data_IF_659170266578
#
_entry.id   IF_659170266578
#
_cell.length_a   1.000
_cell.length_b   1.000
_cell.length_c   1.000
_cell.angle_alpha   90.00
_cell.angle_beta   90.00
_cell.angle_gamma   90.00
#
_symmetry.space_group_name_H-M   'P 1'
#
loop_
_entity.id
_entity.type
_entity.pdbx_description
1 polymer ?
#
# COMPACT_ATOMS: atom_id res chain seq x y z
N UNK A 1 -10.68 -8.70 -7.00
CA UNK A 1 -9.85 -8.26 -5.37
C UNK A 1 -9.95 -8.91 -3.84
N UNK A 2 -8.94 -9.19 -4.03
CA UNK A 2 -8.82 -10.06 -2.18
C UNK A 2 -8.43 -9.17 -1.34
N UNK A 3 -9.24 -10.11 -0.14
CA UNK A 3 -9.18 -8.98 1.21
C UNK A 3 -7.73 -8.30 1.40
N UNK A 4 -7.92 -7.21 2.02
CA UNK A 4 -7.01 -6.32 2.07
C UNK A 4 -6.88 -6.69 3.99
N UNK A 5 -5.64 -7.38 4.47
CA UNK A 5 -5.62 -7.05 5.78
C UNK A 5 -4.04 -7.52 6.38
N UNK A 6 -3.88 -6.62 7.42
CA UNK A 6 -2.28 -6.32 7.71
C UNK A 6 -2.12 -6.76 9.36
N UNK A 7 -0.61 -7.11 9.61
CA UNK A 7 -0.22 -6.80 11.06
C UNK A 7 -0.03 -5.91 11.43
N UNK A 8 -1.26 -6.24 12.69
CA UNK A 8 -0.38 -4.71 13.81
C UNK A 8 0.57 -4.45 13.77
N UNK A 9 1.13 -3.07 14.31
CA UNK A 9 2.56 -2.70 14.32
C UNK A 9 3.37 -2.87 15.03
N UNK A 10 2.57 -3.00 16.62
CA UNK A 10 2.82 -3.48 17.44
C UNK A 10 3.36 -4.41 17.71
N UNK A 11 2.67 -5.61 17.66
CA UNK A 11 2.97 -7.35 17.93
C UNK A 11 2.90 -8.52 16.49
N UNK A 12 3.04 -7.36 15.47
CA UNK A 12 2.95 -8.12 14.38
C UNK A 12 1.79 -9.24 13.69
N UNK A 13 0.64 -8.88 14.65
CA UNK A 13 -0.61 -10.12 14.42
C UNK A 13 -1.40 -9.67 13.93
N UNK A 14 -2.07 -10.91 12.97
CA UNK A 14 -3.27 -10.38 12.02
C UNK A 14 -4.37 -9.81 12.36
N UNK A 15 -4.60 -8.95 11.44
CA UNK A 15 -6.31 -8.51 12.15
C UNK A 15 -7.21 -9.62 11.48
N UNK A 16 -7.77 -9.68 12.45
CA UNK A 16 -9.14 -11.07 11.77
C UNK A 16 -10.02 -9.68 11.46
N UNK A 17 -10.71 -10.52 10.04
CA UNK A 17 -11.74 -10.07 9.56
C UNK A 17 -13.21 -10.32 10.02
N UNK A 18 -14.04 -9.58 10.06
CA UNK A 18 -15.71 -10.18 10.38
C UNK A 18 -15.77 -11.60 9.81
N UNK A 19 -15.63 -11.61 8.69
CA UNK A 19 -15.63 -12.98 8.02
C UNK A 19 -15.07 -14.63 8.51
N UNK A 20 -14.16 -13.88 9.64
CA UNK A 20 -12.56 -14.97 9.91
C UNK A 20 -13.77 -15.99 11.06
N UNK A 21 -13.44 -17.13 10.92
CA UNK A 21 -14.09 -18.15 11.91
C UNK A 21 -13.95 -18.07 13.39
N UNK A 22 -12.58 -17.09 14.01
CA UNK A 22 -12.48 -16.73 15.49
C UNK A 22 -12.88 -15.34 15.60
N UNK A 23 -13.79 -14.78 15.08
CA UNK A 23 -14.49 -13.54 14.87
C UNK A 23 -13.78 -12.25 14.48
N UNK A 24 -14.25 -11.06 14.58
CA UNK A 24 -13.43 -9.18 14.09
C UNK A 24 -12.79 -9.41 15.80
N UNK A 25 -12.04 -8.53 15.76
CA UNK A 25 -11.36 -7.72 17.29
C UNK A 25 -11.10 -6.41 16.38
N UNK A 26 -11.16 -5.51 17.39
CA UNK A 26 -11.17 -4.12 17.44
C UNK A 26 -9.69 -3.72 17.51
N UNK A 27 -9.40 -2.91 16.77
CA UNK A 27 -8.31 -2.05 16.29
C UNK A 27 -8.20 -0.95 15.74
N UNK A 28 -7.10 -0.24 16.15
CA UNK A 28 -7.56 1.06 16.25
C UNK A 28 -6.36 1.80 14.60
N UNK A 29 -6.62 2.80 13.68
CA UNK A 29 -5.83 3.15 12.82
C UNK A 29 -5.13 4.41 13.80
N UNK A 30 -3.58 3.94 13.98
CA UNK A 30 -2.95 5.05 14.77
C UNK A 30 -3.10 6.31 13.82
N UNK A 31 -2.72 7.63 14.32
CA UNK A 31 -2.75 8.88 13.62
C UNK A 31 -1.24 9.48 13.98
N UNK A 32 -0.81 10.27 13.06
CA UNK A 32 0.35 11.52 13.81
C UNK A 32 -0.57 12.26 14.37
N UNK A 33 0.89 13.10 14.78
CA UNK A 33 0.48 14.61 15.27
C UNK A 33 -0.25 14.49 16.91
N UNK A 34 -0.62 13.45 17.54
CA UNK A 34 -1.07 12.95 18.63
C UNK A 34 -2.45 13.16 18.47
N UNK A 35 -2.69 12.95 17.71
CA UNK A 35 -4.67 12.57 17.22
C UNK A 35 -5.12 11.86 17.49
N UNK A 36 -6.26 11.45 17.61
CA UNK A 36 -7.00 10.14 18.76
C UNK A 36 -6.52 9.31 17.75
N UNK A 37 -6.40 8.07 17.55
CA UNK A 37 -6.83 6.42 17.25
C UNK A 37 -8.38 6.71 15.99
N UNK A 38 -8.62 6.37 15.06
CA UNK A 38 -9.87 5.90 14.67
C UNK A 38 -9.74 4.56 14.83
N UNK A 39 -11.04 4.34 15.46
CA UNK A 39 -11.93 2.21 15.96
C UNK A 39 -12.31 2.10 14.89
N UNK A 40 -12.21 0.92 14.63
CA UNK A 40 -13.04 0.01 14.30
C UNK A 40 -12.57 -1.26 14.82
N UNK A 41 -13.96 -1.73 14.98
CA UNK A 41 -14.58 -2.70 15.87
C UNK A 41 -14.92 -4.43 15.14
N UNK A 42 -15.11 -4.15 14.23
CA UNK A 42 -15.41 -5.50 13.01
C UNK A 42 -14.83 -5.08 11.56
N UNK A 43 -13.62 -4.73 11.43
CA UNK A 43 -13.02 -5.04 10.35
C UNK A 43 -13.38 -5.69 9.13
N UNK A 44 -14.07 -5.19 7.58
CA UNK A 44 -14.41 -6.17 7.18
C UNK A 44 -13.58 -6.79 5.76
N UNK A 45 -12.22 -6.26 5.75
CA UNK A 45 -11.36 -6.51 4.97
C UNK A 45 -10.85 -5.96 3.86
N UNK A 46 -11.60 -4.47 3.58
CA UNK A 46 -11.63 -3.60 2.38
C UNK A 46 -10.97 -2.20 2.95
N UNK A 47 -9.88 -2.15 4.01
CA UNK A 47 -9.35 -1.31 4.28
C UNK A 47 -10.21 0.18 4.56
N UNK A 48 -10.99 -0.03 4.84
CA UNK A 48 -12.42 0.77 5.92
C UNK A 48 -12.11 0.32 7.53
N UNK A 49 -11.68 1.52 8.10
CA UNK A 49 -11.61 1.51 9.45
C UNK A 49 -12.50 2.99 10.30
N UNK A 50 -13.41 2.54 10.94
CA UNK A 50 -14.18 3.52 11.41
C UNK A 50 -14.65 4.49 10.81
N UNK A 51 -15.05 4.13 9.64
CA UNK A 51 -15.73 5.11 7.90
C UNK A 51 -14.61 5.58 7.64
N UNK A 52 -13.25 5.09 7.51
CA UNK A 52 -12.18 5.74 6.56
C UNK A 52 -11.38 5.26 6.56
N UNK A 53 -11.55 4.74 5.14
CA UNK A 53 -10.95 4.44 4.01
C UNK A 53 -9.39 4.75 3.91
N UNK A 54 -8.58 3.96 4.67
CA UNK A 54 -6.90 3.71 4.59
C UNK A 54 -6.61 3.81 3.40
N UNK A 55 -6.45 4.18 2.37
CA UNK A 55 -6.28 4.16 1.29
C UNK A 55 -5.75 5.80 0.62
N UNK A 56 -7.24 6.58 1.08
CA UNK A 56 -7.78 7.72 1.31
C UNK A 56 -7.11 8.42 2.27
N UNK A 57 -7.07 7.89 3.53
CA UNK A 57 -6.04 8.35 4.69
C UNK A 57 -4.65 8.52 4.24
N UNK A 58 -4.10 7.14 3.39
CA UNK A 58 -3.02 7.72 3.16
C UNK A 58 -2.64 8.24 2.16
N UNK A 59 -3.20 8.13 1.11
CA UNK A 59 -3.04 9.56 0.04
C UNK A 59 -2.71 11.58 0.58
N UNK A 60 -4.09 11.48 1.66
CA UNK A 60 -4.22 12.69 2.05
C UNK A 60 -3.21 13.20 3.54
N UNK A 61 -2.83 11.87 4.02
CA UNK A 61 -1.37 12.33 4.78
C UNK A 61 -0.12 12.57 4.08
N UNK A 62 -0.40 12.00 2.79
CA UNK A 62 1.33 11.85 2.18
C UNK A 62 1.22 12.71 0.97
N UNK A 63 0.24 13.39 0.54
CA UNK A 63 0.03 14.10 -0.92
C UNK A 63 1.01 15.28 -0.93
N UNK A 64 1.74 16.01 0.24
CA UNK A 64 2.69 16.95 0.60
C UNK A 64 4.06 16.46 0.08
N UNK A 65 3.97 15.28 0.56
CA UNK A 65 5.76 14.67 0.42
C UNK A 65 6.14 14.24 -1.40
N UNK A 66 4.77 13.89 -1.40
CA UNK A 66 4.78 13.91 -2.89
C UNK A 66 4.76 14.93 -4.36
N UNK A 67 4.76 16.39 -3.52
CA UNK A 67 3.92 17.16 -4.48
C UNK A 67 2.71 17.17 -5.26
N UNK A 68 1.98 16.17 -4.58
CA UNK A 68 1.04 16.05 -5.32
C UNK A 68 -0.37 16.69 -5.00
N UNK A 69 -1.29 17.63 -5.98
CA UNK A 69 -2.28 18.05 -5.53
C UNK A 69 -3.41 17.11 -5.76
N UNK A 70 -4.06 16.98 -4.46
CA UNK A 70 -5.19 16.46 -4.36
C UNK A 70 -6.64 17.29 -4.08
N UNK A 71 -6.67 18.60 -4.58
CA UNK A 71 -7.54 19.33 -4.63
C UNK A 71 -8.58 18.94 -6.03
N UNK A 72 -9.61 18.65 -5.45
CA UNK A 72 -10.74 18.27 -6.19
C UNK A 72 -10.73 16.62 -6.98
N UNK A 73 -9.80 15.90 -5.78
CA UNK A 73 -9.93 14.82 -5.94
C UNK A 73 -11.22 14.23 -5.42
N UNK A 74 -12.24 13.22 -6.11
CA UNK A 74 -12.75 12.40 -5.22
C UNK A 74 -12.47 11.10 -4.27
N UNK A 75 -12.72 10.36 -3.37
CA UNK A 75 -12.39 9.35 -2.66
C UNK A 75 -12.06 8.45 -3.42
N UNK A 76 -12.13 8.05 -4.70
CA UNK A 76 -11.83 6.90 -5.51
C UNK A 76 -10.86 7.28 -5.78
N UNK A 77 -10.38 8.30 -6.77
CA UNK A 77 -9.27 8.94 -7.06
C UNK A 77 -8.10 9.14 -6.27
N UNK A 78 -8.45 9.22 -4.51
CA UNK A 78 -7.91 9.41 -3.16
C UNK A 78 -7.33 7.72 -2.96
N UNK A 79 -8.15 6.92 -3.08
CA UNK A 79 -7.72 5.59 -2.89
C UNK A 79 -6.90 4.95 -3.72
N UNK A 80 -7.32 5.55 -5.22
CA UNK A 80 -6.36 4.76 -6.04
C UNK A 80 -4.69 5.44 -6.00
N UNK A 81 -4.67 6.99 -5.43
CA UNK A 81 -3.38 7.29 -4.85
C UNK A 81 -2.78 6.74 -3.92
N UNK A 82 -3.46 6.32 -2.86
CA UNK A 82 -3.38 5.48 -1.98
C UNK A 82 -2.72 4.37 -1.62
N UNK A 83 -3.08 3.26 -2.31
CA UNK A 83 -2.78 1.91 -3.33
C UNK A 83 -1.77 2.60 -3.83
N UNK A 84 -1.28 3.29 -4.75
CA UNK A 84 -0.55 3.47 -5.58
C UNK A 84 0.93 3.50 -4.32
N UNK A 85 0.64 4.39 -3.26
CA UNK A 85 1.59 5.24 -2.61
C UNK A 85 2.00 3.41 -1.41
N UNK A 86 1.15 2.41 -1.21
CA UNK A 86 1.52 1.38 -0.54
C UNK A 86 1.77 0.26 -1.47
N UNK A 87 1.48 -0.14 -2.79
CA UNK A 87 1.96 -1.53 -3.20
C UNK A 87 1.93 -1.41 -4.46
N UNK A 88 2.31 0.09 -5.38
CA UNK A 88 2.36 0.24 -6.92
C UNK A 88 3.68 -0.55 -7.34
N UNK A 89 4.16 -1.16 -7.90
CA UNK A 89 5.46 -1.86 -8.27
C UNK A 89 5.70 -1.06 -9.42
N UNK A 90 6.89 -1.04 -9.52
CA UNK A 90 7.66 0.11 -10.71
C UNK A 90 8.87 -0.88 -11.57
N UNK A 91 9.14 -0.73 -12.36
CA UNK A 91 10.38 -1.44 -12.77
C UNK A 91 11.94 -0.94 -12.85
N UNK A 92 12.75 -1.49 -12.11
CA UNK A 92 14.12 -1.07 -12.26
C UNK A 92 15.32 -1.58 -13.87
N UNK A 93 15.32 -0.67 -14.85
CA UNK A 93 16.67 -1.50 -15.56
C UNK A 93 17.88 -1.50 -14.52
N UNK A 94 18.39 -2.60 -15.00
CA UNK A 94 19.78 -2.84 -13.97
C UNK A 94 21.07 -2.72 -14.50
N UNK A 95 21.07 -2.32 -16.02
CA UNK A 95 22.22 -1.52 -16.52
C UNK A 95 22.05 -0.13 -16.86
N UNK A 96 20.67 0.85 -16.40
CA UNK A 96 20.48 2.23 -16.53
C UNK A 96 20.38 2.76 -15.49
N UNK A 97 20.07 2.01 -14.79
CA UNK A 97 19.45 2.47 -13.12
C UNK A 97 17.87 2.95 -13.21
N UNK A 98 17.37 3.43 -14.35
CA UNK A 98 16.12 3.99 -14.58
C UNK A 98 15.41 3.70 -14.13
N UNK A 99 14.40 4.19 -13.27
CA UNK A 99 12.79 3.56 -13.15
C UNK A 99 11.95 3.73 -14.44
N UNK A 100 11.20 2.48 -14.62
CA UNK A 100 10.23 2.63 -15.41
C UNK A 100 9.00 2.41 -15.03
N UNK A 101 7.85 2.99 -15.05
CA UNK A 101 6.32 2.91 -15.27
C UNK A 101 5.15 2.45 -16.19
N UNK A 102 5.11 0.84 -15.59
CA UNK A 102 4.54 0.63 -16.76
C UNK A 102 2.78 0.42 -16.88
N UNK A 103 2.24 0.96 -17.77
CA UNK A 103 1.09 0.82 -17.73
C UNK A 103 0.16 2.04 -16.63
N UNK A 104 0.62 2.23 -15.81
CA UNK A 104 0.20 3.73 -14.74
C UNK A 104 1.30 4.50 -14.73
N UNK A 105 0.84 5.76 -14.78
CA UNK A 105 1.92 7.10 -14.28
C UNK A 105 1.85 7.40 -13.09
N UNK A 106 2.66 6.97 -12.33
CA UNK A 106 3.27 7.49 -10.94
C UNK A 106 4.67 8.17 -10.94
N UNK A 107 4.85 9.05 -11.89
CA UNK A 107 6.32 9.35 -12.07
C UNK A 107 6.02 10.62 -11.42
N UNK A 108 5.35 11.65 -10.63
CA UNK A 108 4.79 12.24 -9.72
C UNK A 108 5.67 11.14 -8.50
N UNK A 109 5.28 10.13 -7.77
CA UNK A 109 5.41 9.58 -6.30
C UNK A 109 6.82 8.99 -6.73
N UNK A 110 7.30 8.44 -7.48
CA UNK A 110 8.45 8.49 -7.76
C UNK A 110 9.65 8.74 -9.40
N UNK A 111 10.24 9.59 -9.53
CA UNK A 111 10.47 10.02 -10.74
C UNK A 111 11.54 8.87 -12.00
N UNK A 112 10.76 8.79 -12.97
CA UNK A 112 11.53 7.99 -13.93
C UNK A 112 11.08 7.83 -15.13
N UNK A 113 10.97 6.86 -15.97
CA UNK A 113 10.35 7.09 -17.52
C UNK A 113 8.79 6.21 -17.37
N UNK A 114 8.36 6.82 -18.32
CA UNK A 114 6.54 6.16 -18.40
C UNK A 114 6.19 5.74 -19.81
N UNK A 115 6.13 4.26 -19.82
CA UNK A 115 5.44 3.93 -21.24
C UNK A 115 3.81 3.60 -21.18
N UNK A 116 3.54 4.14 -22.14
CA UNK A 116 1.72 3.68 -21.99
C UNK A 116 1.38 2.89 -23.14
N UNK A 117 1.52 1.32 -22.37
CA UNK A 117 1.14 0.47 -22.70
C UNK A 117 0.89 -0.55 -21.57
N UNK A 118 0.42 -1.93 -22.16
CA UNK A 118 0.44 -2.84 -21.21
C UNK A 118 1.52 -3.98 -21.21
N UNK A 119 1.75 -4.72 -20.21
CA UNK A 119 2.66 -5.35 -19.94
C UNK A 119 3.61 -6.44 -21.64
N UNK A 120 2.77 -6.60 -21.65
CA UNK A 120 3.16 -7.62 -23.28
C UNK A 120 3.19 -6.54 -24.48
N UNK A 121 3.04 -5.14 -24.58
CA UNK A 121 3.25 -4.54 -25.61
C UNK A 121 5.07 -4.11 -25.73
N UNK A 122 5.28 -3.95 -27.15
CA UNK A 122 6.95 -3.61 -27.73
C UNK A 122 6.73 -2.06 -27.24
N UNK A 123 7.98 -2.08 -26.11
CA UNK A 123 8.78 -0.44 -26.09
C UNK A 123 9.50 -0.25 -26.62
N UNK A 124 9.05 1.16 -27.43
CA UNK A 124 10.45 0.83 -28.78
C UNK A 124 11.91 1.33 -28.41
N UNK A 125 12.22 1.85 -26.64
CA UNK A 125 13.32 1.68 -27.17
C UNK A 125 14.12 0.63 -26.42
N UNK A 126 13.65 -0.69 -26.88
CA UNK A 126 14.27 -2.04 -26.19
C UNK A 126 14.08 -2.78 -27.29
N UNK A 127 13.06 -2.58 -28.11
CA UNK A 127 12.36 -3.74 -29.05
C UNK A 127 11.68 -5.12 -28.23
N UNK A 128 11.58 -4.85 -27.44
CA UNK A 128 10.85 -5.83 -26.41
C UNK A 128 10.06 -5.47 -25.23
N UNK A 129 8.94 -6.10 -24.55
CA UNK A 129 7.85 -5.93 -23.73
C UNK A 129 8.45 -5.83 -22.34
N UNK A 130 7.91 -5.20 -21.63
CA UNK A 130 8.22 -5.52 -20.18
C UNK A 130 8.31 -6.82 -19.72
N UNK A 131 7.23 -7.50 -20.13
CA UNK A 131 7.66 -8.97 -19.32
C UNK A 131 8.66 -9.91 -19.95
N UNK A 132 9.15 -9.50 -21.39
CA UNK A 132 10.50 -9.73 -21.80
C UNK A 132 11.85 -9.22 -20.85
N UNK A 133 11.70 -7.93 -20.63
CA UNK A 133 13.33 -7.64 -19.93
C UNK A 133 12.80 -7.91 -19.00
N UNK A 134 11.72 -7.85 -17.95
CA UNK A 134 11.61 -9.08 -16.09
C UNK A 134 12.07 -10.17 -16.65
N UNK A 135 11.72 -10.99 -17.78
CA UNK A 135 12.11 -12.58 -17.58
C UNK A 135 13.76 -12.89 -17.90
N UNK A 136 14.06 -11.60 -18.83
CA UNK A 136 15.42 -11.72 -19.24
C UNK A 136 16.66 -11.22 -17.88
N UNK A 137 15.94 -11.01 -16.88
CA UNK A 137 16.67 -10.11 -15.51
C UNK A 137 17.50 -8.94 -16.57
N UNK A 138 16.64 -8.09 -17.55
CA UNK A 138 17.32 -6.95 -17.70
C UNK A 138 16.48 -6.12 -16.58
N UNK A 139 15.29 -6.44 -16.47
CA UNK A 139 14.41 -4.81 -15.76
C UNK A 139 14.09 -6.00 -14.18
N UNK A 140 14.24 -5.27 -13.09
CA UNK A 140 13.67 -6.32 -11.97
C UNK A 140 12.44 -5.25 -10.97
N UNK A 141 11.54 -5.98 -11.19
CA UNK A 141 10.07 -5.29 -10.20
C UNK A 141 10.68 -4.74 -8.88
N UNK A 142 9.96 -3.44 -8.49
CA UNK A 142 10.66 -2.96 -7.25
C UNK A 142 9.13 -2.15 -6.84
N UNK A 143 9.03 -2.25 -5.25
CA UNK A 143 7.78 -1.83 -4.90
C UNK A 143 8.29 -0.27 -5.01
N UNK A 144 7.24 0.91 -4.89
CA UNK A 144 7.33 2.07 -4.88
C UNK A 144 7.92 2.69 -3.95
N UNK A 145 7.10 2.11 -2.96
CA UNK A 145 7.66 2.46 -1.18
C UNK A 145 8.93 1.98 -0.63
N UNK A 146 9.55 1.01 -1.73
CA UNK A 146 11.07 0.98 -0.97
C UNK A 146 12.04 1.73 -1.49
N UNK A 147 11.40 2.40 -2.68
CA UNK A 147 12.01 3.62 -3.40
C UNK A 147 12.19 4.96 -2.52
N UNK A 148 10.78 4.92 -2.66
CA UNK A 148 10.32 6.35 -1.95
C UNK A 148 9.15 6.24 -0.75
N UNK A 149 9.60 5.88 0.32
CA UNK A 149 8.36 5.64 1.70
C UNK A 149 7.97 6.96 1.57
N UNK A 150 6.56 6.77 2.44
CA UNK A 150 5.34 7.54 2.35
C UNK A 150 6.41 7.84 4.07
N UNK A 151 6.00 9.14 4.07
CA UNK A 151 6.09 9.91 5.95
C UNK A 151 5.24 9.44 6.76
N UNK A 152 4.26 9.16 6.42
CA UNK A 152 2.88 8.61 6.82
C UNK A 152 2.69 7.60 6.78
N UNK A 153 3.22 6.26 6.87
CA UNK A 153 2.76 4.75 6.46
C UNK A 153 1.20 4.17 7.53
N UNK A 154 0.94 3.37 7.26
CA UNK A 154 -0.13 2.81 7.99
C UNK A 154 0.38 2.24 9.25
N UNK A 155 -0.62 2.59 10.13
CA UNK A 155 -0.04 1.98 11.71
C UNK A 155 -1.44 1.55 12.40
N UNK A 156 -1.51 0.05 12.32
CA UNK A 156 -2.71 -0.17 13.15
C UNK A 156 -2.11 -1.20 14.35
N UNK A 157 -3.32 -1.23 15.22
CA UNK A 157 -2.72 -1.55 16.50
C UNK A 157 -4.02 -2.13 17.18
N UNK A 158 -3.78 -3.17 18.16
CA UNK A 158 -4.90 -3.52 19.05
C UNK A 158 -4.93 -3.10 20.09
N UNK A 159 -3.59 -1.88 20.81
CA UNK A 159 -3.32 -1.16 21.92
C UNK A 159 -3.72 0.61 21.64
N UNK A 160 -5.03 0.66 22.42
CA UNK A 160 -5.74 2.63 21.93
C UNK A 160 -4.77 3.73 22.03
N UNK A 161 -4.21 3.42 23.22
CA UNK A 161 -2.84 4.03 23.67
C UNK A 161 -1.29 4.30 22.91
N UNK A 162 -1.42 3.11 22.04
CA UNK A 162 -0.65 3.08 21.06
C UNK A 162 0.15 4.51 20.32
N UNK A 163 1.03 4.95 20.39
CA UNK A 163 1.69 6.26 19.72
C UNK A 163 2.24 5.99 18.51
N UNK A 164 1.61 6.26 18.10
CA UNK A 164 2.07 6.34 16.33
C UNK A 164 3.35 6.40 16.20
N UNK A 165 4.28 7.42 17.18
CA UNK A 165 5.44 7.58 16.34
C UNK A 165 6.60 6.67 16.54
N UNK A 166 6.29 5.93 17.66
CA UNK A 166 6.67 4.90 18.24
C UNK A 166 7.04 3.61 17.92
N UNK A 167 6.06 3.30 16.80
CA UNK A 167 5.89 2.09 16.29
C UNK A 167 6.34 2.21 14.87
N UNK A 168 6.83 0.62 14.05
CA UNK A 168 7.24 0.62 12.53
C UNK A 168 5.10 0.81 11.93
N UNK A 169 5.83 0.76 10.76
CA UNK A 169 5.18 0.39 9.56
C UNK A 169 4.10 -1.25 9.84
N UNK A 170 2.71 -1.01 9.48
CA UNK A 170 1.70 -2.24 9.30
C UNK A 170 2.47 -2.90 8.30
N UNK A 171 2.59 -4.49 8.27
CA UNK A 171 2.57 -4.99 7.38
C UNK A 171 1.59 -6.17 6.54
N UNK A 172 1.65 -6.06 5.34
CA UNK A 172 0.65 -6.98 4.79
C UNK A 172 0.30 -8.52 5.17
N UNK A 173 -1.00 -8.77 5.83
CA UNK A 173 -1.21 -10.36 6.65
C UNK A 173 -1.10 -11.21 5.34
N UNK A 174 -0.59 -12.24 5.36
CA UNK A 174 -0.18 -13.10 4.44
C UNK A 174 -1.47 -13.94 4.54
N UNK A 175 -2.16 -14.12 5.78
CA UNK A 175 -3.47 -14.64 5.88
C UNK A 175 -4.66 -13.66 5.25
N UNK A 176 -4.74 -13.13 4.78
CA UNK A 176 -5.51 -11.84 4.60
C UNK A 176 -6.98 -11.67 5.44
N UNK A 177 -6.10 -12.21 6.87
CA UNK A 177 -7.14 -11.70 8.11
C UNK A 177 -8.43 -12.91 8.01
N UNK A 178 -7.87 -13.91 7.31
CA UNK A 178 -8.73 -15.30 7.87
C UNK A 178 -7.70 -16.30 8.23
N UNK A 179 -8.03 -16.44 9.71
CA UNK A 179 -7.87 -17.29 10.58
C UNK A 179 -8.50 -18.60 10.35
N UNK A 180 -7.92 -19.27 9.87
CA UNK A 180 -8.42 -20.76 10.02
C UNK A 180 -7.51 -21.62 11.20
N UNK A 181 -8.50 -22.04 12.38
CA UNK A 181 -8.37 -22.65 13.15
C UNK A 181 -6.64 -23.80 12.88
N UNK A 182 -5.83 -23.39 13.10
CA UNK A 182 -4.37 -24.45 12.83
C UNK A 182 -4.46 -24.65 14.30
N UNK A 183 -5.09 -25.36 14.93
CA UNK A 183 -4.67 -26.24 16.39
C UNK A 183 -5.77 -27.40 16.59
N UNK A 184 -5.53 -28.64 15.80
CA UNK A 184 -5.44 -29.74 16.18
C UNK A 184 -3.91 -30.12 16.83
#
# INVERSE_FOLDING_TARGET
>A
MGFFSYLTADKKQSIANRHSEIGASTVYLLQPHNRAPITESAYDGYGDFGGVNVFVWLARMNAKQYGVSIKGYDDEQLASLGQAISYCTVCRDVHSGDIWHVWADYRNLVPGKYFKGNWGAIIPEFGQSANQLIESGRWVEIELNQINPPKYPIKLSHNREAVYADLPESESCPYQGFHYNTYN
#
